data_IF_842281244911
#
_entry.id   IF_842281244911
#
_cell.length_a   1.000
_cell.length_b   1.000
_cell.length_c   1.000
_cell.angle_alpha   90.00
_cell.angle_beta   90.00
_cell.angle_gamma   90.00
#
_symmetry.space_group_name_H-M   'P 1'
#
loop_
_entity.id
_entity.type
_entity.pdbx_description
1 polymer ?
#
# COMPACT_ATOMS: atom_id res chain seq x y z
N UNK A 1 -11.29 -12.56 -1.81
CA UNK A 1 -10.46 -11.54 -2.34
C UNK A 1 -9.01 -11.54 -2.33
N UNK A 2 -8.17 -10.70 -3.28
CA UNK A 2 -6.35 -10.53 -2.55
C UNK A 2 -6.87 -9.22 -2.41
N UNK A 3 -6.27 -8.73 -0.96
CA UNK A 3 -6.21 -7.70 -0.71
C UNK A 3 -4.61 -7.44 -0.57
N UNK A 4 -3.65 -6.54 -1.12
CA UNK A 4 -2.29 -6.04 -1.27
C UNK A 4 -2.40 -4.93 -0.63
N UNK A 5 -1.69 -4.75 0.25
CA UNK A 5 -1.18 -3.46 1.13
C UNK A 5 0.51 -2.92 0.48
N UNK A 6 0.51 -1.89 0.42
CA UNK A 6 2.00 -1.39 -0.21
C UNK A 6 2.38 -0.34 0.49
N UNK A 7 3.03 -0.29 1.35
CA UNK A 7 3.79 0.97 2.17
C UNK A 7 4.44 1.85 0.55
N UNK A 8 4.22 3.27 1.08
CA UNK A 8 4.80 4.48 0.31
C UNK A 8 6.03 4.37 0.13
N UNK A 9 6.88 4.67 -0.78
CA UNK A 9 8.18 4.95 -1.34
C UNK A 9 8.99 5.39 0.00
N UNK A 10 10.09 5.91 -0.38
CA UNK A 10 11.12 7.23 0.41
C UNK A 10 11.03 8.39 -0.25
N UNK A 11 10.53 8.93 0.70
CA UNK A 11 9.80 10.58 1.13
C UNK A 11 11.24 11.13 1.17
N UNK A 12 10.76 12.48 0.78
CA UNK A 12 12.30 13.53 1.80
C UNK A 12 11.95 13.59 2.67
N UNK A 13 12.97 14.34 3.67
CA UNK A 13 12.90 14.38 4.83
C UNK A 13 11.26 15.33 5.72
N UNK A 14 11.13 15.18 6.82
CA UNK A 14 10.08 15.80 7.62
C UNK A 14 10.77 17.23 8.24
N UNK A 15 10.74 18.05 7.57
CA UNK A 15 10.88 19.26 7.33
C UNK A 15 10.23 20.32 7.49
N UNK A 16 9.54 21.16 8.28
CA UNK A 16 8.56 21.83 8.69
C UNK A 16 8.91 23.52 7.86
N UNK A 17 10.27 23.84 8.02
CA UNK A 17 10.06 24.91 7.13
C UNK A 17 9.95 24.55 5.52
N UNK A 18 10.72 23.54 5.33
CA UNK A 18 10.15 23.26 3.49
C UNK A 18 9.15 23.11 3.13
N UNK A 19 8.06 22.18 4.00
CA UNK A 19 7.21 21.69 3.89
C UNK A 19 6.13 22.00 5.32
N UNK A 20 5.47 23.38 4.78
CA UNK A 20 4.70 23.62 6.00
C UNK A 20 3.20 22.54 6.25
N UNK A 21 2.94 21.66 5.18
CA UNK A 21 1.92 20.38 5.24
C UNK A 21 2.29 19.52 4.86
N UNK A 22 2.79 18.25 5.96
CA UNK A 22 3.49 17.21 5.63
C UNK A 22 2.61 15.82 4.01
N UNK A 23 1.55 16.26 4.52
CA UNK A 23 0.98 16.14 3.06
C UNK A 23 1.61 16.43 2.27
N UNK A 24 2.37 17.11 1.18
CA UNK A 24 2.93 18.03 0.47
C UNK A 24 4.14 17.31 0.08
N UNK A 25 4.60 16.71 1.36
CA UNK A 25 5.88 15.75 1.14
C UNK A 25 5.88 14.81 -0.17
N UNK A 26 7.09 15.24 -1.21
CA UNK A 26 7.11 14.24 -2.33
C UNK A 26 8.37 12.64 -2.12
N UNK A 27 7.96 11.87 -3.27
CA UNK A 27 9.42 10.85 -2.84
C UNK A 27 10.49 11.76 -3.22
N UNK A 28 11.44 10.78 -2.67
CA UNK A 28 12.91 11.33 -3.10
C UNK A 28 13.15 10.95 -4.33
N UNK A 29 14.48 11.48 -5.57
CA UNK A 29 14.69 10.64 -6.57
C UNK A 29 14.88 9.87 -6.25
N UNK A 30 15.51 8.98 -5.11
CA UNK A 30 15.79 7.76 -5.35
C UNK A 30 14.82 6.86 -4.88
N UNK A 31 13.68 7.62 -4.15
CA UNK A 31 12.55 6.66 -3.83
C UNK A 31 11.69 6.71 -5.12
N UNK A 32 11.58 7.22 -6.20
CA UNK A 32 11.17 6.99 -7.31
C UNK A 32 11.73 5.62 -8.00
N UNK A 33 13.49 5.90 -8.09
CA UNK A 33 14.22 4.72 -8.96
C UNK A 33 13.73 3.44 -8.29
N UNK A 34 13.55 3.17 -6.80
CA UNK A 34 13.68 2.71 -6.15
C UNK A 34 12.34 1.81 -6.33
N UNK A 35 10.87 2.58 -6.38
CA UNK A 35 9.90 2.40 -6.64
C UNK A 35 9.15 1.75 -8.24
N UNK A 36 10.58 2.39 -8.89
CA UNK A 36 9.95 1.30 -10.46
C UNK A 36 10.81 0.36 -10.45
N UNK A 37 11.94 0.28 -9.49
CA UNK A 37 12.70 -1.12 -9.69
C UNK A 37 11.63 -2.49 -9.41
N UNK A 38 11.07 -2.20 -8.31
CA UNK A 38 10.10 -2.93 -7.33
C UNK A 38 8.36 -2.83 -8.32
N UNK A 39 7.97 -2.04 -8.91
CA UNK A 39 6.89 -2.00 -9.57
C UNK A 39 6.69 -3.17 -10.76
N UNK A 40 8.63 -2.98 -11.86
CA UNK A 40 8.84 -3.81 -12.15
C UNK A 40 8.67 -5.13 -11.98
N UNK A 41 9.21 -5.68 -10.49
CA UNK A 41 9.66 -6.81 -10.16
C UNK A 41 7.89 -7.43 -9.43
N UNK A 42 7.60 -6.69 -9.69
CA UNK A 42 5.71 -6.76 -9.39
C UNK A 42 5.19 -7.00 -10.57
N UNK A 43 5.26 -6.54 -11.72
CA UNK A 43 4.88 -6.66 -13.11
C UNK A 43 5.19 -8.44 -13.21
N UNK A 44 6.51 -8.54 -13.11
CA UNK A 44 7.35 -10.14 -13.57
C UNK A 44 6.42 -10.99 -12.87
N UNK A 45 6.18 -10.77 -11.33
CA UNK A 45 5.42 -11.79 -10.31
C UNK A 45 3.63 -12.00 -10.86
N UNK A 46 3.35 -11.27 -12.05
CA UNK A 46 2.31 -11.08 -13.00
C UNK A 46 1.26 -10.45 -11.61
N UNK A 47 1.44 -9.44 -11.33
CA UNK A 47 0.95 -9.12 -9.92
C UNK A 47 -0.61 -8.51 -10.85
N UNK A 48 -1.60 -8.80 -10.62
CA UNK A 48 -3.24 -8.68 -10.84
C UNK A 48 -3.86 -7.70 -10.07
N UNK A 49 -3.90 -6.52 -10.51
CA UNK A 49 -4.75 -5.09 -9.24
C UNK A 49 -5.86 -4.83 -10.19
N UNK A 50 -7.30 -4.75 -10.04
CA UNK A 50 -7.97 -4.53 -10.61
C UNK A 50 -8.45 -3.00 -10.04
N UNK A 51 -8.07 -2.37 -8.68
CA UNK A 51 -7.93 -1.44 -8.33
C UNK A 51 -6.73 -1.08 -7.30
N UNK A 52 -6.33 0.51 -7.99
CA UNK A 52 -5.75 0.93 -6.60
C UNK A 52 -6.36 1.83 -5.77
N UNK A 53 -6.45 1.80 -4.38
CA UNK A 53 -6.92 2.84 -3.57
C UNK A 53 -5.47 3.41 -2.88
N UNK A 54 -5.23 4.83 -2.47
CA UNK A 54 -4.64 5.07 -2.05
C UNK A 54 -4.58 6.43 -1.44
N UNK A 55 -4.04 6.58 -0.46
CA UNK A 55 -4.57 8.14 0.57
C UNK A 55 -3.53 9.08 -0.13
N UNK A 56 -4.47 10.13 -0.18
CA UNK A 56 -4.59 11.33 -1.27
C UNK A 56 -3.12 12.18 -0.56
N UNK A 57 -2.34 11.93 0.07
CA UNK A 57 -1.37 12.63 0.08
C UNK A 57 0.11 12.45 -1.11
N UNK A 58 0.86 13.27 -1.10
CA UNK A 58 1.89 13.28 -2.08
C UNK A 58 2.53 11.79 -2.84
N UNK A 59 3.22 11.92 -1.32
CA UNK A 59 4.22 10.55 -1.61
C UNK A 59 3.36 8.89 -1.51
N UNK A 60 2.42 9.18 -0.85
CA UNK A 60 1.75 7.68 -1.39
C UNK A 60 1.02 7.67 -2.86
N UNK A 61 0.05 9.04 -3.25
CA UNK A 61 -0.37 8.94 -5.06
C UNK A 61 1.08 8.85 -5.68
N UNK A 62 1.86 9.02 -5.58
CA UNK A 62 3.30 9.30 -6.70
C UNK A 62 3.88 7.91 -6.25
N UNK A 63 3.41 7.04 -5.24
CA UNK A 63 4.13 5.55 -5.46
C UNK A 63 2.97 4.60 -5.99
N UNK A 64 1.44 4.62 -5.86
CA UNK A 64 0.35 4.76 -6.74
C UNK A 64 0.50 4.81 -8.09
N UNK A 65 0.99 6.11 -8.51
CA UNK A 65 1.28 6.24 -9.82
C UNK A 65 2.44 5.80 -10.48
N UNK A 66 3.07 5.58 -9.98
CA UNK A 66 4.16 4.53 -10.11
C UNK A 66 4.24 2.93 -10.43
N UNK A 67 3.41 2.41 -9.48
CA UNK A 67 2.33 0.88 -9.89
C UNK A 67 1.80 0.97 -10.47
N UNK A 68 0.62 1.75 -10.64
CA UNK A 68 -0.48 2.06 -12.05
C UNK A 68 -0.11 1.91 -13.55
N UNK A 69 1.24 2.77 -13.63
CA UNK A 69 2.07 2.99 -14.93
C UNK A 69 2.66 1.17 -15.26
N UNK A 70 3.65 0.96 -14.19
CA UNK A 70 4.36 -0.24 -14.75
C UNK A 70 3.42 -1.28 -14.69
N UNK A 71 2.50 -1.46 -13.90
CA UNK A 71 1.20 -2.32 -14.05
C UNK A 71 0.55 -2.14 -15.30
N UNK A 72 0.41 -1.30 -16.09
CA UNK A 72 -0.75 -0.59 -16.72
C UNK A 72 -1.85 -0.84 -16.79
N UNK A 73 -2.24 -0.30 -15.89
CA UNK A 73 -3.52 0.20 -15.07
C UNK A 73 -3.81 1.62 -16.10
N UNK A 74 -5.11 1.39 -16.45
CA UNK A 74 -5.81 2.39 -16.70
C UNK A 74 -5.64 3.80 -15.46
N UNK A 75 -6.37 5.26 -15.65
CA UNK A 75 -6.27 6.43 -14.93
C UNK A 75 -7.24 6.16 -13.94
N UNK A 76 -8.79 5.47 -14.49
CA UNK A 76 -9.91 5.86 -13.33
C UNK A 76 -9.46 4.36 -12.60
N UNK A 77 -8.39 3.60 -12.18
CA UNK A 77 -7.94 2.51 -11.68
C UNK A 77 -7.07 2.85 -10.58
N UNK A 78 -7.27 3.95 -10.48
CA UNK A 78 -6.12 4.71 -9.08
C UNK A 78 -7.44 5.85 -8.72
N UNK A 79 -8.07 5.61 -6.89
CA UNK A 79 -8.60 6.84 -6.75
C UNK A 79 -7.96 6.68 -5.11
N UNK A 80 -8.52 8.41 -4.72
CA UNK A 80 -7.71 8.50 -3.41
C UNK A 80 -8.49 8.26 -2.58
N UNK A 81 -8.18 8.19 -1.45
CA UNK A 81 -9.17 7.60 -0.37
C UNK A 81 -8.82 8.06 1.22
N UNK A 82 -9.36 9.04 1.75
CA UNK A 82 -9.27 9.62 2.93
C UNK A 82 -8.73 9.02 4.31
N UNK A 83 -9.33 7.77 4.21
CA UNK A 83 -9.20 6.72 5.50
C UNK A 83 -7.72 6.17 5.37
N UNK A 84 -7.03 6.32 4.11
CA UNK A 84 -5.64 6.03 4.15
C UNK A 84 -4.52 6.68 4.90
N UNK A 85 -4.89 8.28 4.74
CA UNK A 85 -4.44 8.85 5.23
C UNK A 85 -3.76 8.52 6.56
N UNK A 86 -2.92 9.06 7.23
CA UNK A 86 -1.97 8.51 8.65
C UNK A 86 -3.25 8.47 10.29
N UNK A 87 -3.74 8.03 10.57
CA UNK A 87 -4.83 7.71 11.32
C UNK A 87 -6.09 7.76 11.26
N UNK A 88 -6.37 7.13 9.76
CA UNK A 88 -7.12 6.62 9.59
C UNK A 88 -8.11 5.49 10.21
N UNK A 89 -9.31 5.59 10.47
CA UNK A 89 -10.08 4.75 10.99
C UNK A 89 -10.13 3.38 10.19
N UNK A 90 -9.55 2.12 10.21
CA UNK A 90 -9.52 0.79 9.57
C UNK A 90 -11.06 0.31 9.73
N UNK A 91 -12.11 0.38 10.42
CA UNK A 91 -13.32 -0.02 10.36
C UNK A 91 -13.62 0.81 9.42
N UNK A 92 -13.93 2.05 9.47
CA UNK A 92 -14.33 2.98 8.51
C UNK A 92 -13.73 2.91 6.70
N UNK A 93 -12.12 2.32 6.61
CA UNK A 93 -11.79 1.96 5.05
C UNK A 93 -12.74 0.46 4.94
N UNK A 94 -12.67 -0.30 6.08
CA UNK A 94 -13.34 -1.50 5.57
C UNK A 94 -14.91 -1.46 4.90
N UNK A 95 -15.85 -0.73 5.56
CA UNK A 95 -17.02 -0.25 5.17
C UNK A 95 -17.27 0.37 3.79
N UNK A 96 -16.12 1.23 3.78
CA UNK A 96 -15.97 2.22 2.71
C UNK A 96 -15.44 1.32 1.44
N UNK A 97 -14.51 0.29 1.78
CA UNK A 97 -14.35 -0.66 0.89
C UNK A 97 -15.38 -1.78 0.38
N UNK A 98 -16.45 -2.29 1.20
CA UNK A 98 -17.32 -3.26 1.34
C UNK A 98 -18.68 -2.16 0.76
N UNK A 99 -18.81 -1.11 0.34
CA UNK A 99 -19.56 -0.14 -0.15
C UNK A 99 -19.08 0.02 -1.43
N UNK A 100 -18.22 0.54 -1.87
CA UNK A 100 -17.59 1.35 -3.08
C UNK A 100 -16.66 0.92 -3.90
N UNK A 101 -15.83 0.12 -3.31
CA UNK A 101 -14.34 -0.29 -3.96
C UNK A 101 -14.49 -2.19 -3.91
N UNK A 102 -15.28 -3.27 -4.04
CA UNK A 102 -15.42 -4.65 -3.92
C UNK A 102 -15.06 -4.99 -5.09
N UNK A 103 -13.25 -5.09 -5.31
CA UNK A 103 -13.04 -5.75 -6.34
C UNK A 103 -11.94 -7.30 -5.67
N UNK A 104 -11.94 -7.91 -6.84
CA UNK A 104 -11.58 -9.65 -6.14
C UNK A 104 -9.63 -9.12 -6.01
N UNK A 105 -9.40 -7.80 -6.21
CA UNK A 105 -7.75 -7.77 -6.41
C UNK A 105 -7.49 -6.46 -5.87
N UNK A 106 -7.35 -5.79 -4.95
CA UNK A 106 -7.47 -4.84 -4.63
C UNK A 106 -6.17 -4.04 -4.05
N UNK A 107 -5.36 -3.21 -4.40
CA UNK A 107 -4.16 -2.86 -3.98
C UNK A 107 -4.51 -1.29 -3.01
N UNK A 108 -4.21 -1.19 -1.27
CA UNK A 108 -4.18 -0.19 -0.99
C UNK A 108 -2.69 0.31 -0.46
N UNK A 109 -2.31 1.73 -0.63
CA UNK A 109 -1.30 2.37 -0.91
C UNK A 109 -1.30 3.32 0.27
N UNK A 110 -0.62 3.32 1.13
CA UNK A 110 -0.68 3.97 2.54
C UNK A 110 0.64 4.07 3.30
N UNK A 111 0.27 4.13 4.89
CA UNK A 111 1.45 4.97 5.70
C UNK A 111 1.89 3.61 6.77
N UNK A 112 2.28 3.88 7.59
CA UNK A 112 3.04 3.07 9.26
C UNK A 112 2.62 4.10 9.98
N UNK A 113 2.26 3.53 11.05
CA UNK A 113 2.03 2.66 11.40
C UNK A 113 0.46 1.64 10.78
N UNK A 114 -0.42 2.75 10.24
CA UNK A 114 -1.81 2.22 10.04
C UNK A 114 -1.96 1.02 8.97
N UNK A 115 -0.69 0.64 8.15
CA UNK A 115 -1.07 -0.71 7.15
C UNK A 115 -0.41 -1.88 8.13
N UNK A 116 0.43 -1.38 9.25
CA UNK A 116 0.78 -3.02 9.68
C UNK A 116 -0.40 -3.05 11.09
N UNK A 117 -0.70 -1.99 11.33
CA UNK A 117 -1.94 -2.01 12.11
C UNK A 117 -3.52 -2.54 11.21
N UNK A 118 -3.60 -2.26 10.39
CA UNK A 118 -4.50 -3.12 9.03
C UNK A 118 -4.60 -4.56 8.91
N UNK A 119 -3.00 -4.72 8.87
CA UNK A 119 -2.90 -6.19 8.43
C UNK A 119 -2.93 -7.29 9.55
N UNK A 120 -2.61 -6.88 11.40
CA UNK A 120 -3.04 -7.05 12.43
C UNK A 120 -4.53 -7.23 12.66
N UNK A 121 -5.05 -6.60 12.45
CA UNK A 121 -6.34 -6.59 12.61
C UNK A 121 -7.63 -7.22 11.93
N UNK A 122 -6.88 -7.54 10.71
CA UNK A 122 -7.44 -8.50 9.08
C UNK A 122 -7.20 -10.07 10.05
N UNK A 123 -5.53 -10.44 10.41
CA UNK A 123 -4.84 -11.64 10.75
C UNK A 123 -5.40 -11.79 12.07
N UNK A 124 -5.54 -11.18 13.00
CA UNK A 124 -5.57 -11.62 14.44
C UNK A 124 -6.81 -11.13 15.45
N UNK A 125 -7.43 -10.16 14.66
CA UNK A 125 -8.70 -9.24 15.28
C UNK A 125 -8.25 -8.39 16.14
N UNK A 126 -7.33 -7.91 16.36
CA UNK A 126 -6.44 -6.67 16.90
C UNK A 126 -5.21 -6.27 16.47
N UNK A 127 -4.95 -5.34 17.10
CA UNK A 127 -3.72 -4.37 16.64
C UNK A 127 -2.09 -5.16 17.22
N UNK A 128 -2.47 -5.93 17.70
CA UNK A 128 -1.20 -7.00 18.77
C UNK A 128 -0.21 -6.90 18.11
N UNK A 129 -0.47 -7.54 16.91
CA UNK A 129 0.39 -8.58 15.63
C UNK A 129 1.74 -7.62 15.45
N UNK A 130 3.45 -8.01 15.70
CA UNK A 130 3.89 -7.02 15.36
C UNK A 130 4.44 -7.25 13.80
N UNK A 131 4.19 -6.19 12.91
CA UNK A 131 4.55 -6.64 11.15
C UNK A 131 5.26 -5.40 11.20
N UNK A 132 6.36 -6.20 10.09
CA UNK A 132 7.50 -4.75 9.60
C UNK A 132 7.02 -4.63 7.80
N UNK A 133 6.85 -3.30 7.92
CA UNK A 133 6.48 -2.87 6.60
C UNK A 133 7.37 -1.82 6.33
N UNK A 134 8.84 -2.41 5.45
CA UNK A 134 9.81 -0.95 5.18
C UNK A 134 9.12 -0.36 4.08
N UNK A 135 9.76 1.08 4.07
CA UNK A 135 9.07 1.88 2.58
C UNK A 135 9.37 1.41 1.26
N UNK A 136 8.18 0.98 0.60
CA UNK A 136 8.06 0.14 -0.26
C UNK A 136 7.89 -1.08 -0.30
N UNK A 137 7.45 -1.91 0.92
CA UNK A 137 7.42 -3.29 1.38
C UNK A 137 5.72 -3.13 0.48
N UNK A 138 5.39 -4.38 0.49
CA UNK A 138 4.22 -5.01 0.04
C UNK A 138 3.71 -6.39 0.89
N UNK A 139 2.54 -6.26 1.09
CA UNK A 139 1.68 -7.42 1.72
C UNK A 139 0.55 -7.70 0.81
N UNK A 140 0.51 -9.25 0.77
CA UNK A 140 -0.94 -9.96 0.10
C UNK A 140 -1.13 -10.62 1.51
N UNK A 141 -2.58 -10.58 1.70
CA UNK A 141 -3.44 -11.60 2.19
C UNK A 141 -4.69 -11.76 1.46
N UNK A 142 -5.12 -13.06 1.08
CA UNK A 142 -6.11 -13.17 1.08
C UNK A 142 -7.61 -13.54 2.15
N UNK A 143 -8.40 -13.29 1.60
CA UNK A 143 -9.78 -12.75 2.34
C UNK A 143 -11.59 -13.72 1.63
N UNK A 144 -12.09 -14.39 2.11
CA UNK A 144 -13.12 -15.09 1.57
C UNK A 144 -14.03 -13.38 1.82
N UNK A 145 -14.65 -13.12 2.84
CA UNK A 145 -15.41 -12.32 3.36
C UNK A 145 -14.29 -10.98 4.38
N UNK A 146 -14.41 -10.01 3.90
CA UNK A 146 -14.05 -8.89 4.45
C UNK A 146 -14.76 -8.13 5.61
N UNK A 147 -14.54 -8.04 7.05
CA UNK A 147 -14.88 -7.46 8.03
C UNK A 147 -14.18 -7.24 8.43
N UNK A 148 -14.36 -6.25 9.87
CA UNK A 148 -13.56 -5.48 10.46
C UNK A 148 -13.10 -6.39 11.98
N UNK A 149 -11.84 -7.40 11.51
CA UNK A 149 -11.86 -8.19 12.59
C UNK A 149 -10.79 -9.37 12.09
N UNK A 150 -10.84 -10.21 12.49
CA UNK A 150 -9.94 -11.66 12.09
C UNK A 150 -10.77 -12.41 10.87
N UNK A 151 -10.66 -11.96 9.51
CA UNK A 151 -10.93 -12.37 8.36
C UNK A 151 -9.56 -13.20 7.41
N UNK A 152 -8.66 -12.84 7.33
CA UNK A 152 -7.67 -12.87 6.57
C UNK A 152 -6.60 -13.59 6.96
N UNK A 153 -5.98 -14.46 5.81
CA UNK A 153 -4.45 -15.01 5.44
C UNK A 153 -3.63 -14.38 4.88
N UNK A 154 -2.40 -14.53 5.70
CA UNK A 154 -1.04 -13.78 5.12
C UNK A 154 -0.94 -15.24 3.71
N UNK A 155 -0.78 -14.21 2.60
CA UNK A 155 0.20 -14.87 1.41
C UNK A 155 1.26 -14.70 1.67
N UNK A 156 1.76 -13.82 1.35
CA UNK A 156 3.15 -13.12 1.63
C UNK A 156 3.36 -11.68 2.31
N UNK A 157 4.85 -11.10 2.43
CA UNK A 157 5.05 -9.75 2.88
C UNK A 157 6.53 -9.80 2.24
N UNK A 158 6.76 -9.12 1.28
CA UNK A 158 7.99 -8.79 1.05
C UNK A 158 8.40 -7.50 1.18
N UNK A 159 9.26 -7.31 1.74
CA UNK A 159 10.23 -5.84 1.79
C UNK A 159 11.09 -5.84 0.84
N UNK A 160 11.28 -4.62 0.32
CA UNK A 160 12.07 -4.02 -0.60
C UNK A 160 13.85 -4.82 -0.62
N UNK A 161 14.20 -4.78 0.22
CA UNK A 161 15.81 -5.80 0.03
C UNK A 161 15.66 -6.91 -0.38
N UNK A 162 14.27 -7.77 -0.12
CA UNK A 162 14.40 -8.82 -0.37
C UNK A 162 13.62 -8.78 -1.44
N UNK A 163 13.11 -7.98 -2.11
CA UNK A 163 12.42 -8.25 -4.04
C UNK A 163 13.58 -7.80 -4.53
N UNK A 164 14.50 -6.98 -4.07
CA UNK A 164 15.72 -6.49 -5.00
C UNK A 164 16.81 -7.25 -5.51
N UNK A 165 16.99 -8.57 -4.08
CA UNK A 165 18.11 -9.36 -4.00
C UNK A 165 17.51 -10.44 -5.29
N UNK A 166 15.97 -10.80 -5.39
CA UNK A 166 15.81 -12.10 -6.20
C UNK A 166 16.45 -11.46 -7.70
N UNK A 167 16.72 -10.10 -8.05
CA UNK A 167 16.54 -9.89 -9.20
C UNK A 167 18.29 -10.43 -9.68
N UNK A 168 19.01 -10.73 -8.87
CA UNK A 168 20.36 -10.72 -9.09
C UNK A 168 21.08 -12.11 -9.72
N UNK A 169 19.86 -12.95 -9.56
CA UNK A 169 20.10 -14.26 -10.52
C UNK A 169 20.15 -14.45 -12.25
#
# INVERSE_FOLDING_TARGET
MRLYLLRHAIAGERDAEKFSDDGQRPLTRAGIKKMIKIAKILRKMDLKIDLILSSPLVRTRETAEIVREHLRLEKDRLVLVDQLSPLGDPSQLITDIQTNYMHERLLLVGHEPDLSNLISLLLSGDTALSVTMKKGGICCLSIDQLVAGKCATLEWLINPGQMLSLKRR
#
